data_IF_388500859887
#
_entry.id   IF_388500859887
#
_cell.length_a   1.000
_cell.length_b   1.000
_cell.length_c   1.000
_cell.angle_alpha   90.00
_cell.angle_beta   90.00
_cell.angle_gamma   90.00
#
_symmetry.space_group_name_H-M   'P 1'
#
loop_
_entity.id
_entity.type
_entity.pdbx_description
1 polymer ?
#
# COMPACT_ATOMS: atom_id res chain seq x y z
N UNK A 1 14.14 -4.35 -14.14
CA UNK A 1 12.75 -3.98 -14.35
C UNK A 1 12.64 -5.32 -12.72
N UNK A 2 11.32 -4.68 -11.73
CA UNK A 2 10.99 -5.20 -10.41
C UNK A 2 10.57 -6.60 -10.37
N UNK A 3 10.71 -8.09 -10.25
CA UNK A 3 10.23 -9.24 -10.36
C UNK A 3 8.55 -8.60 -9.85
N UNK A 4 7.47 -9.51 -10.69
CA UNK A 4 6.08 -9.35 -10.39
C UNK A 4 5.65 -10.20 -9.20
N UNK A 5 5.38 -10.25 -8.41
CA UNK A 5 4.36 -11.49 -7.34
C UNK A 5 3.25 -10.95 -6.97
N UNK A 6 2.70 -12.26 -7.81
CA UNK A 6 1.12 -11.93 -7.60
C UNK A 6 1.07 -13.31 -7.19
N UNK A 7 0.96 -12.84 -5.62
CA UNK A 7 0.70 -14.23 -4.52
C UNK A 7 1.10 -13.26 -3.39
N UNK A 8 0.16 -14.04 -2.36
CA UNK A 8 0.36 -13.59 -1.05
C UNK A 8 1.51 -14.07 -0.51
N UNK A 9 2.55 -12.88 0.26
CA UNK A 9 3.23 -13.81 1.07
C UNK A 9 3.40 -13.63 2.24
N UNK A 10 4.19 -14.63 3.32
CA UNK A 10 4.37 -14.44 4.32
C UNK A 10 5.28 -13.68 5.19
N UNK A 11 5.93 -13.74 6.80
CA UNK A 11 6.54 -12.34 6.56
C UNK A 11 8.20 -13.06 6.13
N UNK A 12 8.28 -14.23 5.96
CA UNK A 12 9.39 -14.37 5.97
C UNK A 12 10.11 -14.16 4.43
N UNK A 13 8.69 -14.36 3.09
CA UNK A 13 9.06 -14.27 1.85
C UNK A 13 9.00 -13.10 1.64
N UNK A 14 8.32 -11.84 3.09
CA UNK A 14 8.12 -10.80 2.26
C UNK A 14 9.03 -10.01 2.91
N UNK A 15 10.02 -10.36 3.94
CA UNK A 15 11.31 -10.05 4.36
C UNK A 15 12.35 -10.05 3.15
N UNK A 16 12.53 -11.66 2.73
CA UNK A 16 13.47 -11.42 1.26
C UNK A 16 13.19 -10.76 0.03
N UNK A 17 12.00 -10.09 -0.09
CA UNK A 17 11.43 -9.77 -1.32
C UNK A 17 11.87 -8.54 -1.04
N UNK A 18 11.32 -7.68 0.29
CA UNK A 18 12.00 -6.30 0.63
C UNK A 18 13.38 -6.10 0.60
N UNK A 19 14.12 -7.29 1.14
CA UNK A 19 16.04 -7.18 0.70
C UNK A 19 16.32 -6.99 -0.59
N UNK A 20 15.78 -7.93 -1.51
CA UNK A 20 16.17 -8.08 -2.82
C UNK A 20 15.34 -6.11 -3.66
N UNK A 21 14.17 -5.88 -3.52
CA UNK A 21 13.68 -5.06 -4.24
C UNK A 21 12.74 -4.30 -3.60
N UNK A 22 13.63 -3.58 -2.40
CA UNK A 22 12.61 -2.32 -1.30
C UNK A 22 12.17 -1.45 -2.15
N UNK A 23 11.93 -1.42 -3.33
CA UNK A 23 10.64 0.22 -4.14
C UNK A 23 10.56 -0.63 -4.68
N UNK A 24 9.15 -0.74 -4.22
CA UNK A 24 7.70 -0.55 -5.52
C UNK A 24 6.67 0.06 -5.45
N UNK A 25 5.66 0.12 -6.27
CA UNK A 25 4.81 1.51 -6.65
C UNK A 25 3.41 1.29 -5.02
N UNK A 26 3.72 0.26 -4.58
CA UNK A 26 2.68 -0.16 -3.44
C UNK A 26 3.29 -1.53 -2.90
N UNK A 27 2.44 -1.36 -1.18
CA UNK A 27 2.33 -2.30 -0.51
C UNK A 27 1.06 -2.79 -0.19
N UNK A 28 0.50 -3.88 -0.23
CA UNK A 28 -0.89 -4.01 0.32
C UNK A 28 -0.54 -5.02 2.00
N UNK A 29 -0.82 -4.73 2.91
CA UNK A 29 -0.39 -5.20 4.60
C UNK A 29 -1.98 -5.97 4.94
N UNK A 30 -2.14 -7.28 5.23
CA UNK A 30 -3.23 -7.39 6.47
C UNK A 30 -3.01 -8.88 6.72
N UNK A 31 -3.81 -8.69 7.70
CA UNK A 31 -4.28 -9.93 8.59
C UNK A 31 -4.10 -9.76 10.16
N UNK A 32 -4.24 -11.23 11.26
CA UNK A 32 -4.31 -10.71 12.34
C UNK A 32 -3.41 -9.77 13.44
N UNK A 33 -2.20 -10.50 12.92
CA UNK A 33 -0.57 -10.69 13.47
C UNK A 33 -0.42 -8.87 13.04
N UNK A 34 -1.16 -8.64 14.06
CA UNK A 34 -0.54 -6.52 14.23
C UNK A 34 0.60 -6.37 14.50
N UNK A 35 1.43 -7.14 14.97
CA UNK A 35 3.34 -6.93 15.61
C UNK A 35 3.74 -6.93 14.62
N UNK A 36 3.62 -8.15 13.53
CA UNK A 36 4.59 -8.28 12.36
C UNK A 36 3.58 -7.63 11.16
N UNK A 37 2.68 -6.79 11.40
CA UNK A 37 2.63 -6.03 10.14
C UNK A 37 3.14 -4.30 10.77
N UNK A 38 2.98 -4.28 11.79
CA UNK A 38 3.84 -3.14 11.82
C UNK A 38 4.99 -3.24 12.29
N UNK A 39 5.97 -4.47 12.31
CA UNK A 39 7.34 -4.26 11.79
C UNK A 39 7.41 -4.40 11.09
N UNK A 40 6.88 -4.58 9.60
CA UNK A 40 6.69 -4.68 8.11
C UNK A 40 6.72 -3.01 7.82
N UNK A 41 6.12 -2.61 8.06
CA UNK A 41 5.86 -1.03 7.98
C UNK A 41 7.00 -0.29 8.51
N UNK A 42 7.05 -0.84 9.72
CA UNK A 42 8.41 0.25 10.17
C UNK A 42 9.47 0.02 9.27
N UNK A 43 10.40 -1.14 8.96
CA UNK A 43 10.90 -1.43 8.21
C UNK A 43 10.98 -0.74 6.24
N UNK A 44 10.05 -1.03 6.04
CA UNK A 44 9.19 -0.21 4.85
C UNK A 44 9.70 1.47 5.11
N UNK A 45 9.08 1.59 5.93
CA UNK A 45 9.24 2.94 6.53
C UNK A 45 10.73 4.10 6.47
N UNK A 46 11.50 3.14 7.39
CA UNK A 46 12.90 3.10 7.20
C UNK A 46 14.13 2.98 6.09
N UNK A 47 13.51 2.24 4.89
CA UNK A 47 14.18 2.05 3.96
C UNK A 47 13.76 2.96 2.51
N UNK A 48 12.51 3.34 2.79
CA UNK A 48 11.58 4.18 1.66
C UNK A 48 12.28 5.46 1.89
N UNK A 49 12.36 6.31 2.66
CA UNK A 49 12.58 7.80 3.59
C UNK A 49 13.65 7.74 4.19
N UNK A 50 14.19 9.28 3.76
CA UNK A 50 15.68 9.60 3.74
C UNK A 50 15.10 9.94 5.75
N UNK A 51 16.25 9.75 6.47
CA UNK A 51 15.74 10.63 7.88
C UNK A 51 15.97 11.57 7.98
N UNK A 52 14.91 12.12 8.71
CA UNK A 52 14.70 12.87 9.11
C UNK A 52 14.00 13.68 8.33
N UNK A 53 13.36 13.49 7.04
CA UNK A 53 12.78 13.79 5.90
C UNK A 53 10.76 13.64 6.17
N UNK A 54 10.14 12.82 7.54
CA UNK A 54 9.36 12.22 7.66
C UNK A 54 8.48 13.31 7.61
N UNK A 55 8.37 14.43 8.07
CA UNK A 55 7.70 15.58 7.82
C UNK A 55 6.89 15.89 6.63
N UNK A 56 7.23 15.76 5.76
CA UNK A 56 7.51 16.23 4.26
C UNK A 56 7.52 15.15 3.24
N UNK A 57 7.90 14.02 3.65
CA UNK A 57 7.84 13.29 2.31
C UNK A 57 6.56 11.77 2.72
N UNK A 58 6.19 11.62 4.03
CA UNK A 58 5.49 10.90 4.72
C UNK A 58 4.09 11.37 5.11
N UNK A 59 3.34 11.00 4.06
CA UNK A 59 1.64 11.21 4.61
C UNK A 59 1.01 10.19 5.25
N UNK A 60 0.22 10.23 5.89
CA UNK A 60 -0.53 9.70 6.46
C UNK A 60 -2.57 9.54 6.58
N UNK A 61 -2.92 8.21 5.76
CA UNK A 61 -4.51 8.68 5.72
C UNK A 61 -5.00 7.44 6.59
N UNK A 62 -5.68 7.86 7.62
CA UNK A 62 -6.67 6.71 7.54
C UNK A 62 -7.96 6.73 8.14
N UNK A 63 -8.61 5.85 7.41
CA UNK A 63 -10.26 5.86 6.96
C UNK A 63 -10.79 4.86 8.26
N UNK A 64 -11.90 3.99 8.36
CA UNK A 64 -12.81 3.56 8.96
C UNK A 64 -13.04 2.33 8.33
N UNK A 65 -12.37 1.75 7.48
CA UNK A 65 -12.60 0.53 6.14
C UNK A 65 -13.87 0.34 5.53
N UNK A 66 -14.76 1.43 5.69
CA UNK A 66 -15.70 2.03 4.21
C UNK A 66 -14.62 2.96 3.33
N UNK A 67 -14.78 2.34 1.70
CA UNK A 67 -13.93 3.59 0.47
C UNK A 67 -14.44 4.75 0.67
N UNK A 68 -15.80 4.87 1.23
CA UNK A 68 -16.40 6.55 1.34
C UNK A 68 -15.49 7.32 2.32
N UNK A 69 -15.03 6.53 3.06
CA UNK A 69 -14.23 7.51 4.22
C UNK A 69 -13.01 7.74 3.93
N UNK A 70 -12.34 7.62 2.75
CA UNK A 70 -11.37 8.35 2.33
C UNK A 70 -11.61 9.54 1.26
N UNK A 71 -10.86 10.75 2.00
CA UNK A 71 -10.71 11.37 0.86
C UNK A 71 -10.09 11.40 -0.48
N UNK A 72 -10.83 11.21 -1.45
CA UNK A 72 -10.24 11.09 -2.78
C UNK A 72 -9.40 11.63 -3.35
N UNK A 73 -9.94 13.13 -3.73
CA UNK A 73 -9.12 14.75 -3.62
C UNK A 73 -7.84 14.70 -2.99
N UNK A 74 -7.65 14.11 -1.11
CA UNK A 74 -6.39 15.08 -1.49
C UNK A 74 -5.63 13.58 -1.39
N UNK A 75 -6.33 12.26 -1.44
CA UNK A 75 -5.32 11.07 -1.49
C UNK A 75 -4.23 10.96 -3.36
N UNK A 76 -5.33 11.25 -4.02
CA UNK A 76 -4.68 11.68 -5.39
C UNK A 76 -3.72 12.85 -5.58
N UNK A 77 -4.12 14.28 -4.71
CA UNK A 77 -3.20 15.39 -4.91
C UNK A 77 -1.68 14.84 -4.23
N UNK A 78 -1.82 13.81 -3.16
CA UNK A 78 -1.08 13.11 -2.68
C UNK A 78 0.30 12.37 -3.44
N UNK A 79 -0.35 11.71 -4.47
CA UNK A 79 0.04 10.64 -4.96
C UNK A 79 0.81 11.60 -6.27
N UNK A 80 0.12 12.44 -6.78
CA UNK A 80 0.67 13.34 -8.41
C UNK A 80 1.94 14.31 -7.42
N UNK A 81 1.78 14.91 -6.23
CA UNK A 81 2.93 15.45 -5.39
C UNK A 81 4.11 14.87 -5.36
N UNK A 82 4.99 15.10 -5.97
CA UNK A 82 6.54 14.80 -5.59
C UNK A 82 7.19 14.76 -4.18
N UNK A 83 8.03 13.85 -3.81
CA UNK A 83 8.58 14.04 -2.65
C UNK A 83 10.07 15.53 -2.80
N UNK A 84 10.08 15.63 -1.48
CA UNK A 84 11.17 16.81 -1.34
C UNK A 84 12.40 16.45 -1.08
N UNK A 85 13.02 15.65 -0.41
CA UNK A 85 13.88 14.77 0.17
C UNK A 85 14.58 13.75 -0.15
N UNK A 86 13.74 12.47 -0.17
CA UNK A 86 13.46 11.14 -0.36
C UNK A 86 13.48 10.75 -2.03
N UNK A 87 13.49 9.82 -2.11
CA UNK A 87 13.70 9.17 -4.04
C UNK A 87 12.23 8.94 -4.19
N UNK A 88 11.15 8.36 -3.39
CA UNK A 88 9.77 8.28 -2.86
C UNK A 88 9.10 9.18 -2.05
N UNK A 89 8.11 9.55 -2.20
CA UNK A 89 7.35 10.15 -1.19
C UNK A 89 6.43 8.64 -0.75
N UNK A 90 6.48 8.47 0.68
CA UNK A 90 5.73 7.49 1.24
C UNK A 90 4.17 7.73 1.78
N UNK A 91 3.02 7.35 1.01
CA UNK A 91 1.76 7.47 1.51
C UNK A 91 1.49 6.13 2.20
N UNK A 92 1.09 6.23 3.60
CA UNK A 92 0.49 4.74 4.55
C UNK A 92 -1.04 5.67 4.35
N UNK A 93 -2.04 4.23 4.28
CA UNK A 93 -3.14 4.46 4.00
C UNK A 93 -3.82 3.19 4.87
N UNK A 94 -4.48 3.40 5.97
CA UNK A 94 -4.69 2.66 6.77
C UNK A 94 -6.74 2.31 6.63
N UNK A 95 -6.94 1.25 6.93
CA UNK A 95 -8.38 0.76 6.62
C UNK A 95 -8.70 1.31 5.45
N UNK A 96 -8.41 1.42 4.33
CA UNK A 96 -9.14 2.64 2.93
C UNK A 96 -10.66 1.38 3.09
N UNK A 97 -10.82 0.12 2.50
CA UNK A 97 -11.97 -0.51 2.69
C UNK A 97 -12.20 -0.59 0.92
N UNK A 98 -11.03 -0.20 0.45
CA UNK A 98 -10.32 0.01 -1.02
C UNK A 98 -10.52 -1.75 -1.76
N UNK A 99 -9.82 -2.69 -0.55
CA UNK A 99 -9.56 -4.24 -0.96
C UNK A 99 -10.80 -5.09 -0.27
N UNK A 100 -12.08 -4.55 0.28
CA UNK A 100 -12.77 -5.49 0.93
C UNK A 100 -13.96 -5.87 0.10
N UNK A 101 -14.13 -4.85 -0.51
CA UNK A 101 -15.28 -4.88 -1.75
C UNK A 101 -14.78 -4.87 -2.81
N UNK A 102 -15.44 -5.07 -4.61
CA UNK A 102 -15.89 -4.59 -5.25
C UNK A 102 -15.68 -2.79 -5.09
N UNK A 103 -14.71 -1.77 -5.99
CA UNK A 103 -14.69 -0.74 -6.24
C UNK A 103 -16.07 -0.46 -6.78
N UNK A 104 -16.80 0.60 -6.21
CA UNK A 104 -18.32 0.92 -6.72
C UNK A 104 -18.38 2.14 -6.54
N UNK A 105 -17.26 3.16 -6.13
CA UNK A 105 -17.93 4.47 -6.15
C UNK A 105 -17.48 5.34 -7.90
N UNK A 106 -18.41 6.47 -7.83
CA UNK A 106 -18.99 6.99 -9.07
C UNK A 106 -18.50 8.64 -8.69
N UNK A 107 -18.47 9.43 -10.11
CA UNK A 107 -17.56 10.52 -9.81
C UNK A 107 -16.24 10.87 -10.58
N UNK A 108 -16.09 11.87 -11.02
CA UNK A 108 -14.65 11.77 -11.89
C UNK A 108 -13.31 11.79 -10.97
N UNK A 109 -13.48 12.51 -9.53
CA UNK A 109 -12.58 12.23 -8.66
C UNK A 109 -12.32 10.85 -8.49
N UNK A 110 -13.20 10.26 -8.24
CA UNK A 110 -13.19 8.35 -7.95
C UNK A 110 -12.24 8.10 -9.21
N UNK A 111 -12.91 8.21 -9.98
CA UNK A 111 -12.44 7.25 -11.44
C UNK A 111 -10.70 7.48 -11.36
N UNK A 112 -10.61 8.81 -11.50
CA UNK A 112 -9.34 9.57 -11.17
C UNK A 112 -8.26 8.54 -10.42
N UNK A 113 -8.96 8.50 -9.32
CA UNK A 113 -8.15 8.15 -8.05
C UNK A 113 -7.79 6.18 -8.14
N UNK A 114 -8.79 5.56 -8.83
CA UNK A 114 -8.67 3.89 -9.24
C UNK A 114 -7.41 4.13 -10.55
N UNK A 115 -7.83 5.30 -10.98
CA UNK A 115 -6.55 5.26 -12.51
C UNK A 115 -5.14 5.34 -11.87
N UNK A 116 -5.25 6.51 -10.99
CA UNK A 116 -4.07 6.63 -10.46
C UNK A 116 -3.15 5.25 -9.26
N UNK A 117 -4.13 4.79 -8.73
CA UNK A 117 -3.72 3.51 -7.72
C UNK A 117 -2.87 2.50 -9.28
N UNK A 118 -3.53 2.69 -10.09
CA UNK A 118 -3.49 1.32 -11.07
C UNK A 118 -2.10 2.33 -11.73
N UNK A 119 -1.51 3.61 -11.97
CA UNK A 119 -0.67 4.05 -12.64
C UNK A 119 0.42 5.01 -11.30
N UNK A 120 0.79 4.23 -10.78
CA UNK A 120 1.61 4.86 -10.03
C UNK A 120 2.38 5.33 -9.85
N UNK A 121 3.14 7.17 -10.02
CA UNK A 121 4.21 7.35 -9.98
C UNK A 121 5.82 7.17 -9.74
N UNK A 122 6.71 6.85 -10.50
CA UNK A 122 8.10 5.81 -9.66
C UNK A 122 8.06 6.77 -8.31
N UNK A 123 8.02 7.44 -8.44
CA UNK A 123 8.89 9.06 -7.20
C UNK A 123 7.31 8.78 -5.76
N UNK A 124 6.53 7.69 -6.09
CA UNK A 124 5.41 7.59 -4.83
C UNK A 124 5.31 6.10 -4.25
N UNK A 125 5.32 5.82 -3.19
CA UNK A 125 4.89 4.30 -2.47
C UNK A 125 3.65 4.38 -2.13
N UNK A 126 3.14 3.79 -1.89
CA UNK A 126 1.52 3.00 -1.14
C UNK A 126 2.28 2.34 -0.38
N UNK A 127 1.69 2.68 1.02
CA UNK A 127 1.65 1.18 2.03
C UNK A 127 -0.05 1.12 2.40
N UNK A 128 -0.35 0.36 2.02
CA UNK A 128 -2.11 -0.13 2.35
C UNK A 128 -1.92 -1.18 3.77
N UNK A 129 -2.91 -0.71 4.85
CA UNK A 129 -3.03 -1.73 6.10
C UNK A 129 -4.58 -1.94 5.88
N UNK A 130 -5.18 -3.42 6.06
CA UNK A 130 -6.19 -3.39 5.77
C UNK A 130 -6.28 -4.47 6.61
N UNK A 131 -8.06 -4.29 7.38
CA UNK A 131 -8.43 -5.09 8.36
C UNK A 131 -9.03 -6.69 7.79
N UNK A 132 -9.59 -6.19 6.09
CA UNK A 132 -9.95 -7.03 5.42
C UNK A 132 -9.71 -6.89 4.15
N UNK A 133 -9.01 -8.20 3.35
CA UNK A 133 -8.98 -8.47 1.92
C UNK A 133 -9.73 -9.60 1.67
N UNK A 134 -10.29 -8.87 0.19
CA UNK A 134 -10.83 -10.25 -0.59
C UNK A 134 -10.01 -10.52 -1.60
N UNK A 135 -9.56 -11.81 -1.54
CA UNK A 135 -8.68 -12.41 -2.82
C UNK A 135 -8.55 -12.02 -4.08
N UNK A 136 -10.31 -11.97 -4.58
CA UNK A 136 -10.47 -11.90 -5.29
C UNK A 136 -11.16 -10.33 -6.35
N UNK A 137 -10.58 -9.60 -4.98
CA UNK A 137 -10.79 -8.08 -5.75
C UNK A 137 -10.00 -7.57 -6.85
N UNK A 138 -10.72 -6.73 -7.63
CA UNK A 138 -10.13 -6.13 -8.82
C UNK A 138 -9.15 -5.10 -8.95
N UNK A 139 -9.36 -4.55 -8.20
CA UNK A 139 -7.96 -3.35 -8.32
C UNK A 139 -6.98 -4.09 -7.38
N UNK A 140 -6.96 -4.86 -6.47
CA UNK A 140 -5.46 -5.62 -5.65
C UNK A 140 -4.92 -6.71 -7.13
N UNK A 141 -5.70 -7.53 -7.61
CA UNK A 141 -5.07 -8.13 -9.13
C UNK A 141 -4.27 -7.51 -10.19
N UNK A 142 -4.80 -5.98 -10.10
CA UNK A 142 -4.38 -5.21 -11.19
C UNK A 142 -3.49 -4.49 -10.55
N UNK A 143 -3.46 -3.92 -9.66
CA UNK A 143 -2.27 -3.18 -8.76
C UNK A 143 -0.83 -4.64 -8.50
N UNK A 144 -1.53 -5.81 -8.44
CA UNK A 144 -0.14 -6.66 -8.41
C UNK A 144 0.54 -6.91 -9.56
N UNK A 145 -0.08 -6.92 -10.83
CA UNK A 145 0.07 -6.73 -12.08
C UNK A 145 1.28 -5.75 -12.39
N UNK A 146 0.93 -4.16 -11.52
CA UNK A 146 1.94 -3.25 -11.47
C UNK A 146 3.25 -3.24 -11.14
N UNK A 147 3.09 -4.52 -9.95
CA UNK A 147 4.28 -4.74 -9.36
C UNK A 147 4.27 -4.29 -7.71
N UNK A 148 3.17 -4.31 -7.36
CA UNK A 148 2.77 -4.19 -6.34
C UNK A 148 2.86 -5.58 -5.40
N UNK A 149 3.55 -4.92 -3.60
CA UNK A 149 3.65 -6.15 -3.14
C UNK A 149 2.43 -6.76 -1.72
N UNK A 150 1.95 -7.98 -2.31
CA UNK A 150 0.91 -8.60 -0.86
C UNK A 150 1.67 -8.90 0.18
N UNK A 151 0.91 -8.64 1.38
CA UNK A 151 1.33 -9.59 2.64
C UNK A 151 0.26 -9.38 3.56
N UNK A 152 -0.03 -11.23 3.60
CA UNK A 152 -0.82 -11.44 4.76
C UNK A 152 -0.09 -12.26 6.00
N UNK A 153 -0.63 -11.65 6.83
CA UNK A 153 0.78 -11.94 8.07
C UNK A 153 -1.13 -12.52 9.62
N UNK A 154 -1.39 -14.06 9.17
CA UNK A 154 -2.55 -14.78 10.00
C UNK A 154 -1.56 -15.01 11.23
N UNK A 155 -2.72 -15.34 11.95
CA UNK A 155 -1.79 -16.42 13.55
C UNK A 155 -1.31 -17.65 12.94
N UNK A 156 -0.36 -17.56 12.70
CA UNK A 156 0.13 -19.14 12.79
C UNK A 156 -0.83 -19.91 13.90
N UNK A 157 -1.83 -20.89 13.53
CA UNK A 157 -2.25 -21.90 14.74
C UNK A 157 -1.05 -23.12 14.41
N UNK A 158 -0.19 -23.01 15.67
CA UNK A 158 0.12 -24.11 15.81
C UNK A 158 -0.35 -25.29 15.65
N UNK A 159 -0.39 -26.32 14.33
CA UNK A 159 -0.92 -27.54 14.69
C UNK A 159 0.87 -28.26 14.08
#
# INVERSE_FOLDING_TARGET
MTKIIDQWLNYKEAAKALEQAPYRPAYILTGEERFLLKQIKTRLLATLLTPGSESMDLVRITGNGKLASIDAGRLLSEIETPPFFSVTKVIVVERSGFFEKAWQMDGDEWKRLEQALLSIPDRCSLIFIEDKVTHNNALLKKMRQQGALSVKLDIQSQQ
#
